data_IF_229326951025
#
_entry.id   IF_229326951025
#
_cell.length_a   1.000
_cell.length_b   1.000
_cell.length_c   1.000
_cell.angle_alpha   90.00
_cell.angle_beta   90.00
_cell.angle_gamma   90.00
#
_symmetry.space_group_name_H-M   'P 1'
#
loop_
_entity.id
_entity.type
_entity.pdbx_description
1 polymer ?
#
# COMPACT_ATOMS: atom_id res chain seq x y z
N UNK A 1 5.55 6.40 -11.43
CA UNK A 1 6.73 5.37 -11.16
C UNK A 1 7.19 5.15 -9.52
N UNK A 2 7.10 6.01 -8.55
CA UNK A 2 7.28 6.15 -7.13
C UNK A 2 5.94 5.10 -6.47
N UNK A 3 5.08 5.08 -7.03
CA UNK A 3 4.19 4.19 -6.14
C UNK A 3 4.70 2.90 -6.18
N UNK A 4 4.65 2.28 -7.70
CA UNK A 4 4.82 0.71 -8.58
C UNK A 4 6.40 0.64 -7.58
N UNK A 5 7.00 1.61 -7.18
CA UNK A 5 8.83 1.16 -6.56
C UNK A 5 8.29 1.17 -5.14
N UNK A 6 7.39 1.52 -4.58
CA UNK A 6 7.41 1.70 -3.35
C UNK A 6 6.63 0.30 -2.94
N UNK A 7 5.39 -0.06 -3.61
CA UNK A 7 4.80 -1.20 -3.44
C UNK A 7 5.77 -2.61 -3.76
N UNK A 8 6.13 -2.61 -5.00
CA UNK A 8 7.25 -3.39 -5.43
C UNK A 8 8.11 -3.82 -4.29
N UNK A 9 8.55 -2.71 -3.52
CA UNK A 9 9.68 -2.83 -1.93
C UNK A 9 9.15 -3.58 -0.51
N UNK A 10 7.68 -2.50 -0.55
CA UNK A 10 6.96 -2.91 0.59
C UNK A 10 7.11 -4.52 0.78
N UNK A 11 6.36 -4.88 -0.67
CA UNK A 11 5.81 -6.59 -0.93
C UNK A 11 7.31 -7.23 -1.01
N UNK A 12 8.11 -6.91 -0.91
CA UNK A 12 9.70 -7.98 -1.19
C UNK A 12 9.87 -8.06 0.64
N UNK A 13 9.97 -6.35 1.22
CA UNK A 13 10.53 -6.57 2.39
C UNK A 13 9.17 -7.20 3.69
N UNK A 14 8.13 -7.72 3.14
CA UNK A 14 7.03 -8.25 3.71
C UNK A 14 7.44 -9.85 3.81
N UNK A 15 7.74 -10.24 2.54
CA UNK A 15 8.65 -11.68 1.96
C UNK A 15 9.76 -11.41 3.09
N UNK A 16 10.68 -11.27 3.00
CA UNK A 16 11.76 -10.80 4.14
C UNK A 16 11.44 -11.16 5.56
N UNK A 17 10.26 -10.35 5.98
CA UNK A 17 10.04 -10.04 7.33
C UNK A 17 9.45 -11.77 7.60
N UNK A 18 9.00 -12.32 6.60
CA UNK A 18 7.92 -13.63 6.67
C UNK A 18 9.20 -14.41 6.76
N UNK A 19 10.29 -14.60 6.07
CA UNK A 19 11.38 -15.58 5.88
C UNK A 19 11.98 -15.96 7.31
N UNK A 20 12.72 -14.47 7.63
CA UNK A 20 13.99 -14.27 8.63
C UNK A 20 13.68 -13.84 9.90
N UNK A 21 12.13 -13.46 9.81
CA UNK A 21 11.33 -13.29 11.32
C UNK A 21 10.33 -13.94 11.79
N UNK A 22 9.26 -14.26 11.04
CA UNK A 22 8.26 -14.78 11.53
C UNK A 22 8.64 -16.48 11.59
N UNK A 23 9.07 -17.22 10.38
CA UNK A 23 9.31 -18.30 10.59
C UNK A 23 10.64 -19.17 11.14
N UNK A 24 11.20 -18.03 12.22
CA UNK A 24 12.42 -17.76 13.03
C UNK A 24 12.02 -17.67 14.35
N UNK A 25 11.58 -18.37 15.13
CA UNK A 25 11.15 -17.55 16.54
C UNK A 25 12.05 -17.39 17.31
N UNK A 26 13.17 -18.34 17.31
CA UNK A 26 15.03 -17.95 18.14
C UNK A 26 15.27 -16.32 18.10
N UNK A 27 14.98 -16.12 16.55
CA UNK A 27 15.31 -14.33 15.98
C UNK A 27 14.53 -13.77 16.94
N UNK A 28 13.54 -13.55 17.01
CA UNK A 28 12.28 -12.91 17.91
C UNK A 28 12.35 -12.96 19.54
N UNK A 29 13.03 -13.99 20.13
CA UNK A 29 13.60 -14.59 21.17
C UNK A 29 14.65 -13.75 21.68
N UNK A 30 15.72 -13.68 20.79
CA UNK A 30 17.30 -13.05 20.97
C UNK A 30 17.32 -11.79 20.70
N UNK A 31 16.04 -10.68 20.13
CA UNK A 31 15.73 -9.61 20.14
C UNK A 31 16.92 -8.84 19.69
N UNK A 32 17.83 -9.32 18.88
CA UNK A 32 18.47 -8.52 17.36
C UNK A 32 18.24 -7.68 17.06
N UNK A 33 19.07 -6.56 16.94
CA UNK A 33 19.26 -4.95 16.27
C UNK A 33 18.58 -4.76 14.83
N UNK A 34 19.01 -6.09 14.44
CA UNK A 34 18.58 -6.59 13.03
C UNK A 34 17.45 -6.71 12.55
N UNK A 35 16.99 -7.34 13.61
CA UNK A 35 15.37 -7.65 13.78
C UNK A 35 14.81 -6.50 13.44
N UNK A 36 15.21 -5.31 14.66
CA UNK A 36 14.41 -3.95 15.01
C UNK A 36 14.66 -3.37 13.25
N UNK A 37 15.75 -3.16 12.94
CA UNK A 37 16.32 -2.27 12.11
C UNK A 37 15.30 -2.70 11.22
N UNK A 38 15.06 -4.16 10.79
CA UNK A 38 14.17 -4.84 9.56
C UNK A 38 12.42 -4.44 9.80
N UNK A 39 12.11 -4.33 11.51
CA UNK A 39 10.33 -3.93 11.24
C UNK A 39 10.77 -2.44 10.83
N UNK A 40 11.32 -1.42 11.40
CA UNK A 40 11.14 -0.22 10.86
C UNK A 40 11.40 0.28 9.46
N UNK A 41 11.99 -0.41 9.19
CA UNK A 41 12.53 -0.23 7.04
C UNK A 41 11.06 -0.88 6.60
N UNK A 42 10.60 -1.81 7.28
CA UNK A 42 9.11 -2.42 6.91
C UNK A 42 8.28 -1.40 7.10
N UNK A 43 7.77 -1.19 8.17
CA UNK A 43 7.08 0.21 8.35
C UNK A 43 7.04 1.05 7.96
N UNK A 44 8.23 1.39 7.44
CA UNK A 44 8.84 2.81 6.64
C UNK A 44 7.99 2.80 5.74
N UNK A 45 8.78 1.95 4.55
CA UNK A 45 7.97 1.61 3.20
C UNK A 45 6.38 0.85 3.08
N UNK A 46 5.56 1.03 4.49
CA UNK A 46 4.15 0.61 4.40
C UNK A 46 3.81 1.83 4.58
N UNK A 47 4.01 2.67 5.58
CA UNK A 47 3.79 4.01 5.63
C UNK A 47 3.73 5.10 4.23
N UNK A 48 4.98 4.65 3.25
CA UNK A 48 5.64 5.26 2.18
C UNK A 48 4.62 4.81 1.39
N UNK A 49 3.79 3.44 1.07
CA UNK A 49 2.86 2.89 0.60
C UNK A 49 1.61 3.87 0.69
N UNK A 50 0.75 3.81 1.63
CA UNK A 50 -0.66 4.76 2.35
C UNK A 50 -0.30 6.02 1.64
N UNK A 51 1.27 6.95 1.87
CA UNK A 51 1.08 8.40 1.34
C UNK A 51 1.35 8.43 0.37
N UNK A 52 1.88 7.67 -0.95
CA UNK A 52 1.84 7.42 -1.75
C UNK A 52 0.53 7.54 -2.67
N UNK A 53 -0.01 6.65 -2.24
CA UNK A 53 -1.28 6.15 -2.76
C UNK A 53 -2.36 7.54 -2.58
N UNK A 54 -2.03 8.39 -1.13
CA UNK A 54 -2.53 9.48 -0.99
C UNK A 54 -2.25 10.51 -2.08
N UNK A 55 -1.32 10.44 -2.24
CA UNK A 55 -0.48 11.57 -3.49
C UNK A 55 -1.38 10.99 -4.65
N UNK A 56 -1.22 9.94 -5.53
CA UNK A 56 -1.71 9.96 -6.59
C UNK A 56 -2.72 10.01 -6.66
N UNK A 57 -3.94 9.40 -5.62
CA UNK A 57 -5.43 10.03 -5.46
C UNK A 57 -5.56 11.70 -5.35
N UNK A 58 -4.90 12.75 -5.27
CA UNK A 58 -4.73 13.98 -4.94
C UNK A 58 -4.75 14.16 -6.47
N UNK A 59 -3.35 14.23 -6.68
CA UNK A 59 -2.71 14.22 -8.17
C UNK A 59 -4.14 14.49 -9.43
N UNK A 60 -4.97 13.11 -9.40
CA UNK A 60 -5.19 12.64 -9.97
C UNK A 60 -6.73 13.66 -10.33
N UNK A 61 -7.34 13.85 -8.68
CA UNK A 61 -8.49 14.86 -8.39
C UNK A 61 -8.36 16.08 -9.13
N UNK A 62 -6.94 16.64 -8.54
CA UNK A 62 -6.41 18.54 -8.88
C UNK A 62 -6.32 18.31 -10.43
N UNK A 63 -5.17 17.04 -11.10
CA UNK A 63 -5.93 17.60 -12.67
C UNK A 63 -7.45 17.49 -13.13
N UNK A 64 -7.96 16.74 -12.68
CA UNK A 64 -9.19 16.75 -13.22
C UNK A 64 -10.47 17.98 -12.79
N UNK A 65 -9.89 18.97 -11.53
CA UNK A 65 -10.66 19.86 -10.93
C UNK A 65 -10.36 20.94 -11.52
N UNK A 66 -8.81 20.80 -11.52
CA UNK A 66 -8.13 22.13 -11.47
C UNK A 66 -6.79 22.21 -12.99
N UNK A 67 -7.38 22.86 -13.75
CA UNK A 67 -6.33 23.35 -15.28
C UNK A 67 -5.28 24.30 -14.85
N UNK A 68 -5.19 24.70 -14.07
CA UNK A 68 -4.29 26.03 -14.11
C UNK A 68 -2.85 25.87 -13.18
N UNK A 69 -2.92 24.55 -12.76
CA UNK A 69 -1.78 24.30 -11.51
C UNK A 69 -0.74 23.84 -12.65
N UNK A 70 0.78 24.78 -12.03
CA UNK A 70 2.03 24.08 -12.50
C UNK A 70 2.32 22.44 -12.03
N UNK A 71 2.08 21.46 -13.02
CA UNK A 71 2.80 20.15 -12.61
C UNK A 71 3.46 19.57 -11.84
N UNK A 72 4.59 20.52 -12.58
CA UNK A 72 6.58 20.75 -12.06
C UNK A 72 6.32 21.03 -10.21
N UNK A 73 5.39 21.84 -9.97
CA UNK A 73 5.31 22.32 -8.49
C UNK A 73 4.56 21.54 -7.87
N UNK A 74 3.44 21.03 -8.44
CA UNK A 74 2.62 19.96 -7.69
C UNK A 74 3.32 18.63 -7.82
N UNK A 75 4.11 18.07 -8.58
CA UNK A 75 5.26 16.74 -8.14
C UNK A 75 5.99 17.10 -7.13
N UNK A 76 6.58 18.14 -7.12
CA UNK A 76 7.63 18.43 -5.82
C UNK A 76 7.37 18.63 -4.89
N UNK A 77 6.67 19.24 -4.76
CA UNK A 77 5.66 18.98 -3.40
C UNK A 77 4.72 18.02 -3.06
N UNK A 78 4.39 17.08 -3.52
CA UNK A 78 4.36 15.51 -3.60
C UNK A 78 5.24 14.46 -3.10
N UNK A 79 6.34 14.49 -3.90
CA UNK A 79 7.62 14.08 -3.54
C UNK A 79 8.38 14.62 -2.18
N UNK A 80 7.76 15.44 -1.62
CA UNK A 80 8.14 15.78 -0.10
C UNK A 80 7.20 15.44 0.70
N UNK A 81 5.84 15.67 0.61
CA UNK A 81 4.69 15.33 1.63
C UNK A 81 5.22 13.43 1.63
N UNK A 82 5.23 12.74 0.43
CA UNK A 82 5.18 11.17 0.09
C UNK A 82 6.26 10.54 0.92
N UNK A 83 7.26 11.31 0.71
CA UNK A 83 8.27 10.43 1.62
C UNK A 83 8.71 10.84 2.54
N UNK A 84 8.22 12.27 3.27
CA UNK A 84 8.36 13.42 4.46
C UNK A 84 7.32 13.04 5.40
N UNK A 85 6.11 13.17 4.67
CA UNK A 85 5.40 12.18 6.01
C UNK A 85 5.44 11.04 6.99
N UNK A 86 5.88 9.81 6.07
CA UNK A 86 5.77 8.51 6.58
C UNK A 86 7.04 8.31 7.08
N UNK A 87 8.25 9.14 6.81
CA UNK A 87 9.28 9.51 7.70
C UNK A 87 9.11 9.76 8.90
N UNK A 88 8.40 11.04 8.76
CA UNK A 88 7.85 11.78 10.29
C UNK A 88 7.18 10.74 10.86
N UNK A 89 6.07 9.96 10.50
CA UNK A 89 5.32 8.88 11.35
C UNK A 89 6.29 7.95 12.17
N UNK A 90 7.40 7.25 11.44
CA UNK A 90 8.19 6.23 11.94
C UNK A 90 9.15 7.03 12.72
N UNK A 91 9.57 8.31 12.62
CA UNK A 91 10.58 8.90 13.76
C UNK A 91 9.68 9.12 15.13
N UNK A 92 8.53 9.62 14.79
CA UNK A 92 7.71 9.98 16.15
C UNK A 92 7.28 8.70 17.24
N UNK A 93 7.17 7.43 16.03
CA UNK A 93 6.52 5.86 16.83
C UNK A 93 7.91 5.59 17.18
N UNK A 94 8.69 5.11 16.16
CA UNK A 94 10.43 4.87 17.08
C UNK A 94 10.84 5.70 18.99
N UNK A 95 10.31 7.19 17.97
CA UNK A 95 10.93 7.87 19.62
C UNK A 95 10.16 7.56 20.32
N UNK A 96 8.69 7.35 20.65
CA UNK A 96 8.09 7.33 21.89
C UNK A 96 8.07 5.81 22.37
N UNK A 97 8.16 4.38 21.33
CA UNK A 97 8.05 3.31 21.63
C UNK A 97 10.28 3.35 22.50
N UNK A 98 10.81 3.96 21.92
CA UNK A 98 12.03 3.56 22.64
C UNK A 98 12.21 4.77 24.31
N UNK A 99 11.17 5.88 24.15
CA UNK A 99 11.53 6.84 25.41
C UNK A 99 10.35 6.03 26.58
N UNK A 100 8.82 5.59 26.19
CA UNK A 100 8.29 4.98 26.91
C UNK A 100 7.85 3.72 26.66
N UNK A 101 9.09 2.81 26.38
CA UNK A 101 8.54 1.31 26.16
C UNK A 101 9.51 0.70 27.05
N UNK A 102 8.50 -0.17 28.12
CA UNK A 102 9.08 -1.28 28.76
C UNK A 102 10.56 -2.35 28.26
N UNK A 103 11.29 -2.65 29.24
CA UNK A 103 12.63 -3.79 28.24
C UNK A 103 11.49 -4.63 27.90
N UNK A 104 10.64 -5.35 28.47
CA UNK A 104 9.37 -6.76 27.87
C UNK A 104 8.85 -6.27 26.78
N UNK A 105 8.14 -4.69 26.52
CA UNK A 105 7.77 -4.35 25.20
C UNK A 105 8.71 -3.65 24.08
N UNK A 106 10.14 -3.69 24.57
CA UNK A 106 10.96 -3.78 23.73
C UNK A 106 11.38 -4.49 23.52
N UNK A 107 10.89 -5.74 23.48
CA UNK A 107 11.42 -7.34 23.36
C UNK A 107 10.64 -7.89 22.08
N UNK A 108 11.43 -9.12 21.32
CA UNK A 108 10.31 -9.69 20.54
C UNK A 108 10.59 -8.88 19.38
N UNK A 109 11.63 -7.97 19.03
CA UNK A 109 11.99 -7.38 18.23
C UNK A 109 10.77 -6.63 17.42
N UNK A 110 10.41 -5.81 18.37
CA UNK A 110 8.77 -5.03 17.98
C UNK A 110 7.52 -5.71 17.80
N UNK A 111 7.60 -6.99 17.56
CA UNK A 111 6.57 -7.38 16.94
C UNK A 111 5.10 -7.63 17.27
N UNK A 112 5.20 -7.44 19.28
CA UNK A 112 4.07 -7.32 19.92
C UNK A 112 3.38 -5.96 19.50
N UNK A 113 2.43 -5.91 19.48
CA UNK A 113 1.32 -4.68 19.02
C UNK A 113 1.01 -4.49 20.53
N UNK A 114 1.68 -3.37 20.84
CA UNK A 114 1.50 -2.49 21.60
C UNK A 114 0.76 -1.51 21.60
N UNK A 115 0.18 -0.56 22.86
CA UNK A 115 -0.40 0.80 22.95
C UNK A 115 0.51 1.80 22.03
N UNK A 116 1.55 1.73 21.97
CA UNK A 116 2.10 2.48 20.83
C UNK A 116 1.77 2.26 19.33
N UNK A 117 1.28 1.30 19.21
CA UNK A 117 0.90 0.95 17.42
C UNK A 117 -0.28 1.75 17.25
N UNK A 118 -1.37 2.33 17.88
CA UNK A 118 -1.95 3.24 17.48
C UNK A 118 -1.47 4.51 17.47
N UNK A 119 -0.62 5.11 17.62
CA UNK A 119 0.06 5.95 16.71
C UNK A 119 0.63 6.29 15.60
N UNK A 120 0.56 5.20 15.23
CA UNK A 120 0.64 4.89 13.67
C UNK A 120 -0.83 4.59 12.89
N UNK A 121 -1.45 3.71 13.70
CA UNK A 121 -2.97 3.56 12.91
C UNK A 121 -3.47 4.54 12.98
N UNK A 122 -3.68 5.71 13.94
CA UNK A 122 -4.83 6.59 13.48
C UNK A 122 -4.16 7.68 12.10
N UNK A 123 -2.83 7.94 11.85
CA UNK A 123 -2.47 8.37 10.72
C UNK A 123 -3.14 7.85 9.07
N UNK A 124 -2.91 6.35 9.50
CA UNK A 124 -2.71 5.39 8.70
C UNK A 124 -4.62 5.44 8.28
N UNK A 125 -4.94 5.26 9.58
CA UNK A 125 -6.55 5.33 9.12
C UNK A 125 -7.13 6.55 8.38
N UNK A 126 -6.88 7.92 8.98
CA UNK A 126 -7.02 8.63 8.21
C UNK A 126 -6.99 8.98 6.94
N UNK A 127 -5.01 8.73 6.50
CA UNK A 127 -5.24 8.31 4.92
C UNK A 127 -5.77 7.51 4.03
N UNK A 128 -5.88 6.65 4.86
CA UNK A 128 -6.92 5.45 3.97
C UNK A 128 -8.25 5.85 3.61
N UNK A 129 -9.03 6.82 4.67
CA UNK A 129 -9.96 7.34 4.69
C UNK A 129 -10.04 8.29 3.45
N UNK A 130 -9.52 9.68 3.26
CA UNK A 130 -9.15 10.55 2.23
C UNK A 130 -9.05 9.88 0.99
N UNK A 131 -8.58 8.66 1.04
CA UNK A 131 -7.88 7.91 -0.17
C UNK A 131 -9.43 7.66 -1.10
N UNK A 132 -9.72 6.78 0.35
CA UNK A 132 -11.79 6.43 -0.17
C UNK A 132 -12.62 7.78 -0.95
N UNK A 133 -12.46 8.62 -0.17
CA UNK A 133 -13.52 10.15 -0.21
C UNK A 133 -12.51 10.72 -1.70
N UNK A 134 -11.63 10.33 -2.06
CA UNK A 134 -10.92 10.55 -3.70
C UNK A 134 -11.56 9.73 -4.48
N UNK A 135 -11.06 8.38 -3.82
CA UNK A 135 -11.93 7.38 -4.91
C UNK A 135 -13.52 7.48 -5.58
N UNK A 136 -14.05 7.97 -4.32
CA UNK A 136 -15.60 8.42 -4.44
C UNK A 136 -15.92 9.29 -5.41
N UNK A 137 -15.45 10.25 -4.96
CA UNK A 137 -15.29 11.84 -6.27
C UNK A 137 -14.70 11.14 -7.47
N UNK A 138 -13.60 10.78 -8.17
CA UNK A 138 -12.97 10.43 -9.30
C UNK A 138 -14.07 9.46 -9.90
N UNK A 139 -14.88 8.58 -9.24
CA UNK A 139 -15.54 7.58 -9.93
C UNK A 139 -16.93 8.72 -10.05
N UNK A 140 -17.54 9.20 -9.32
CA UNK A 140 -18.72 9.83 -9.78
C UNK A 140 -18.12 11.14 -10.77
N UNK A 141 -17.30 11.68 -10.98
CA UNK A 141 -17.22 12.53 -12.11
C UNK A 141 -16.68 11.28 -13.81
N UNK A 142 -16.27 10.47 -13.37
CA UNK A 142 -15.88 9.37 -14.58
C UNK A 142 -17.11 9.09 -14.74
N UNK A 143 -17.56 8.60 -14.17
CA UNK A 143 -19.26 7.84 -14.27
C UNK A 143 -20.07 8.79 -14.98
N UNK A 144 -20.33 10.42 -14.44
CA UNK A 144 -21.13 11.61 -15.17
C UNK A 144 -20.32 11.67 -16.69
N UNK A 145 -19.23 12.01 -16.85
CA UNK A 145 -18.41 11.86 -17.90
C UNK A 145 -18.86 10.54 -18.94
N UNK A 146 -18.97 9.47 -18.37
CA UNK A 146 -19.70 8.22 -19.43
C UNK A 146 -20.80 8.37 -19.87
N UNK A 147 -21.55 9.08 -18.95
CA UNK A 147 -23.64 9.52 -19.17
C UNK A 147 -23.45 10.47 -20.37
N UNK A 148 -22.24 11.21 -20.52
CA UNK A 148 -22.70 12.31 -21.48
C UNK A 148 -22.13 12.06 -22.66
N UNK A 149 -20.95 10.72 -22.94
CA UNK A 149 -19.92 10.69 -23.87
C UNK A 149 -21.39 10.52 -25.19
N UNK A 150 -21.62 11.03 -26.44
CA UNK A 150 -22.53 10.75 -27.45
C UNK A 150 -22.73 9.44 -27.93
N UNK A 151 -23.93 8.96 -28.14
CA UNK A 151 -23.56 7.35 -28.78
C UNK A 151 -22.63 6.83 -29.81
N UNK A 152 -21.66 7.01 -29.97
CA UNK A 152 -20.66 6.40 -30.74
C UNK A 152 -20.66 4.87 -30.88
N UNK A 153 -21.69 4.53 -31.12
CA UNK A 153 -21.56 3.11 -31.80
C UNK A 153 -21.38 1.86 -30.41
N UNK A 154 -22.25 0.64 -30.16
CA UNK A 154 -22.35 -0.31 -28.84
C UNK A 154 -20.53 -0.87 -29.14
N UNK A 155 -19.74 -0.10 -29.21
CA UNK A 155 -17.96 -0.61 -29.35
C UNK A 155 -17.22 0.17 -28.72
N UNK A 156 -17.17 1.48 -28.99
CA UNK A 156 -16.58 2.33 -28.18
C UNK A 156 -16.92 2.20 -26.18
N UNK A 157 -18.01 2.14 -26.44
CA UNK A 157 -18.92 2.26 -25.13
C UNK A 157 -18.46 0.88 -24.43
N UNK A 158 -18.31 0.19 -24.75
CA UNK A 158 -17.50 -1.22 -24.30
C UNK A 158 -16.40 -1.25 -24.28
N UNK A 159 -15.46 -0.61 -24.79
CA UNK A 159 -14.14 -0.43 -24.45
C UNK A 159 -13.75 0.15 -23.28
N UNK A 160 -14.62 1.54 -23.42
CA UNK A 160 -14.01 2.96 -22.44
C UNK A 160 -15.03 2.29 -21.14
N UNK A 161 -16.46 1.48 -21.13
CA UNK A 161 -16.73 0.57 -19.75
C UNK A 161 -16.08 -0.58 -19.48
N UNK A 162 -14.46 -0.98 -20.10
CA UNK A 162 -14.41 -2.24 -19.75
C UNK A 162 -12.31 -1.84 -19.14
N UNK A 163 -12.30 -0.40 -19.86
CA UNK A 163 -11.42 0.20 -19.24
C UNK A 163 -11.71 1.00 -17.87
N UNK A 164 -12.98 1.21 -17.64
CA UNK A 164 -13.77 2.08 -16.66
C UNK A 164 -13.72 0.97 -15.43
N UNK A 165 -14.09 -0.43 -16.00
CA UNK A 165 -14.31 -1.67 -14.96
C UNK A 165 -13.08 -1.97 -14.88
N UNK A 166 -11.79 -2.13 -15.79
CA UNK A 166 -10.73 -2.14 -15.04
C UNK A 166 -9.41 -1.51 -14.30
N UNK A 167 -9.82 0.11 -14.55
CA UNK A 167 -9.65 1.19 -13.66
C UNK A 167 -10.29 0.93 -12.15
N UNK A 168 -11.66 0.67 -12.06
CA UNK A 168 -12.37 1.05 -11.12
C UNK A 168 -11.65 -0.45 -10.42
N UNK A 169 -11.85 -1.36 -11.09
CA UNK A 169 -11.19 -2.64 -9.89
C UNK A 169 -9.58 -2.34 -9.63
N UNK A 170 -8.85 -1.51 -10.49
CA UNK A 170 -7.27 -1.65 -9.84
C UNK A 170 -7.32 -0.28 -9.17
N UNK A 171 -7.88 0.47 -8.70
CA UNK A 171 -8.00 1.63 -7.81
C UNK A 171 -8.26 1.67 -6.39
N UNK A 172 -9.05 0.71 -6.49
CA UNK A 172 -9.25 -0.03 -5.08
C UNK A 172 -8.20 -0.95 -4.54
N UNK A 173 -7.76 -2.12 -5.54
CA UNK A 173 -7.30 -3.16 -5.86
C UNK A 173 -5.80 -2.40 -4.87
N UNK A 174 -4.90 -1.70 -5.39
CA UNK A 174 -3.78 -1.08 -5.05
C UNK A 174 -3.95 -0.30 -3.69
N UNK A 175 -4.86 -0.42 -2.65
CA UNK A 175 -4.97 -0.13 -1.31
C UNK A 175 -6.39 -1.00 -0.72
N UNK A 176 -7.24 -1.95 -0.70
CA UNK A 176 -8.00 -2.24 0.16
C UNK A 176 -7.07 -3.40 0.95
N UNK A 177 -6.42 -4.25 0.51
CA UNK A 177 -5.43 -5.14 1.60
C UNK A 177 -4.99 -4.39 2.54
N UNK A 178 -4.68 -2.90 2.46
CA UNK A 178 -3.76 -1.58 3.23
C UNK A 178 -5.05 -1.06 3.97
N UNK A 179 -6.40 -1.40 3.48
CA UNK A 179 -7.65 -1.05 4.05
C UNK A 179 -8.13 -1.97 5.37
N UNK A 180 -7.88 -2.89 4.76
CA UNK A 180 -7.84 -3.88 6.21
C UNK A 180 -6.59 -4.16 7.25
N UNK A 181 -5.63 -3.85 6.97
CA UNK A 181 -4.27 -3.93 7.22
C UNK A 181 -4.62 -3.00 8.78
N UNK A 182 -4.64 -1.95 9.21
CA UNK A 182 -5.26 -1.68 10.08
C UNK A 182 -6.27 -1.75 11.10
N UNK A 183 -7.27 -2.62 10.66
CA UNK A 183 -8.20 -3.14 11.41
C UNK A 183 -8.25 -4.44 12.37
N UNK A 184 -6.87 -4.96 12.40
CA UNK A 184 -7.60 -6.45 12.40
C UNK A 184 -7.91 -6.43 14.19
N UNK A 185 -9.13 -7.38 14.46
CA UNK A 185 -9.91 -7.28 15.10
C UNK A 185 -9.02 -8.02 16.59
N UNK A 186 -9.01 -7.25 17.87
CA UNK A 186 -8.61 -8.11 18.50
C UNK A 186 -9.06 -10.12 18.55
N UNK A 187 -8.11 -10.39 19.57
CA UNK A 187 -7.97 -12.12 19.43
C UNK A 187 -9.81 -12.47 19.75
N UNK A 188 -10.67 -12.83 18.73
CA UNK A 188 -12.16 -13.02 18.98
C UNK A 188 -12.30 -14.11 17.77
N UNK A 189 -12.59 -15.37 18.19
CA UNK A 189 -12.57 -16.54 17.48
C UNK A 189 -13.17 -16.67 15.86
N UNK A 190 -14.11 -16.15 15.61
CA UNK A 190 -15.00 -16.13 14.10
C UNK A 190 -14.24 -14.97 13.48
N UNK A 191 -13.96 -13.51 14.19
CA UNK A 191 -13.62 -12.74 13.18
C UNK A 191 -12.06 -12.40 12.57
N UNK A 192 -11.03 -13.18 13.84
CA UNK A 192 -9.56 -13.13 13.30
C UNK A 192 -9.57 -14.17 12.15
N UNK A 193 -10.30 -15.04 12.00
CA UNK A 193 -10.33 -16.11 10.88
C UNK A 193 -10.60 -15.51 8.92
N UNK A 194 -11.74 -14.69 9.83
CA UNK A 194 -12.13 -14.16 8.52
C UNK A 194 -11.69 -13.08 7.93
N UNK A 195 -10.55 -12.51 8.70
CA UNK A 195 -9.32 -11.18 8.54
C UNK A 195 -8.40 -11.71 8.03
N UNK A 196 -7.74 -12.77 8.57
CA UNK A 196 -7.08 -13.64 7.95
C UNK A 196 -7.30 -13.87 6.74
N UNK A 197 -7.96 -14.84 6.31
CA UNK A 197 -8.22 -15.64 4.76
C UNK A 197 -8.74 -14.04 3.92
N UNK A 198 -9.21 -12.80 4.09
CA UNK A 198 -9.89 -11.49 3.47
C UNK A 198 -8.42 -11.02 3.32
N UNK A 199 -7.35 -10.79 3.83
CA UNK A 199 -6.04 -10.08 3.97
C UNK A 199 -5.25 -11.40 3.02
N UNK A 200 -5.04 -12.43 2.85
CA UNK A 200 -4.34 -13.00 2.04
C UNK A 200 -4.66 -13.37 0.82
N UNK A 201 -5.89 -13.37 0.68
CA UNK A 201 -7.15 -13.23 -0.42
C UNK A 201 -6.40 -11.99 -1.01
N UNK A 202 -6.68 -10.86 -0.36
CA UNK A 202 -6.62 -9.43 -1.00
C UNK A 202 -5.00 -9.46 -1.32
N UNK A 203 -3.93 -9.99 -0.96
CA UNK A 203 -2.52 -9.58 -0.97
C UNK A 203 -2.17 -10.34 -1.98
N UNK A 204 -2.42 -11.49 -2.20
CA UNK A 204 -2.20 -12.23 -3.80
C UNK A 204 -3.05 -12.02 -4.70
N UNK A 205 -4.29 -10.88 -4.84
CA UNK A 205 -4.46 -10.50 -6.38
C UNK A 205 -3.48 -9.43 -6.34
N UNK A 206 -3.42 -8.38 -5.47
CA UNK A 206 -2.28 -7.27 -5.60
C UNK A 206 -1.21 -7.60 -6.16
N UNK A 207 -0.20 -8.71 -5.30
CA UNK A 207 1.25 -9.23 -5.92
C UNK A 207 0.55 -9.61 -7.69
N UNK A 208 -0.33 -10.12 -8.07
CA UNK A 208 -0.69 -10.59 -9.23
C UNK A 208 -1.19 -9.85 -10.35
N UNK A 209 -1.45 -8.74 -10.13
CA UNK A 209 -1.92 -7.42 -10.98
C UNK A 209 -0.96 -6.60 -11.24
N UNK A 210 -0.12 -6.19 -9.64
CA UNK A 210 1.22 -5.91 -10.11
C UNK A 210 1.79 -6.44 -10.94
N UNK A 211 2.25 -7.55 -10.98
CA UNK A 211 3.39 -8.15 -11.80
C UNK A 211 2.69 -8.33 -13.66
N UNK A 212 0.73 -8.50 -13.11
CA UNK A 212 0.44 -8.12 -14.90
C UNK A 212 0.36 -6.95 -15.50
N UNK A 213 0.34 -5.65 -14.72
CA UNK A 213 0.81 -4.64 -15.15
C UNK A 213 2.24 -4.12 -15.95
N UNK A 214 3.11 -5.03 -14.78
CA UNK A 214 4.68 -5.11 -15.17
C UNK A 214 5.14 -5.44 -16.54
N UNK A 215 4.28 -6.47 -17.11
CA UNK A 215 4.54 -7.57 -18.12
C UNK A 215 4.33 -6.88 -19.07
N UNK A 216 2.62 -6.31 -18.65
CA UNK A 216 1.72 -5.28 -20.21
C UNK A 216 2.70 -3.61 -20.28
N UNK A 217 3.38 -3.20 -19.44
CA UNK A 217 4.34 -1.48 -19.72
C UNK A 217 5.62 -2.18 -20.08
N UNK A 218 6.21 -3.25 -20.04
CA UNK A 218 7.56 -3.59 -20.44
C UNK A 218 7.29 -5.27 -20.83
N UNK A 219 6.66 -5.26 -22.23
CA UNK A 219 6.75 -6.77 -22.76
C UNK A 219 8.53 -7.05 -23.02
N UNK A 220 9.29 -5.95 -23.49
CA UNK A 220 10.55 -6.26 -23.67
C UNK A 220 11.58 -7.21 -22.59
N UNK A 221 11.32 -6.32 -21.51
CA UNK A 221 12.02 -6.94 -20.34
C UNK A 221 11.73 -8.01 -19.79
N UNK A 222 11.68 -8.80 -20.03
CA UNK A 222 11.83 -9.90 -19.30
C UNK A 222 11.80 -11.12 -20.17
N UNK A 223 12.46 -11.30 -21.20
CA UNK A 223 13.11 -12.33 -22.04
C UNK A 223 14.48 -12.81 -21.21
N UNK A 224 14.31 -12.01 -20.55
CA UNK A 224 15.64 -12.63 -19.53
C UNK A 224 15.35 -13.28 -18.26
N UNK A 225 14.18 -13.42 -18.28
CA UNK A 225 13.22 -13.79 -16.82
C UNK A 225 13.04 -15.57 -16.93
N UNK A 226 13.20 -16.35 -17.76
CA UNK A 226 13.13 -17.44 -18.00
C UNK A 226 14.17 -18.25 -16.70
N UNK A 227 15.14 -17.68 -16.16
CA UNK A 227 16.27 -17.60 -15.05
C UNK A 227 15.29 -17.92 -13.66
N UNK A 228 14.04 -17.01 -13.41
CA UNK A 228 13.60 -17.23 -11.69
C UNK A 228 12.87 -18.08 -11.82
N UNK A 229 12.10 -18.87 -12.68
CA UNK A 229 11.01 -20.09 -12.83
C UNK A 229 11.78 -20.98 -12.09
N UNK A 230 13.76 -21.44 -12.65
CA UNK A 230 14.07 -22.53 -12.51
C UNK A 230 14.32 -22.53 -10.94
N UNK A 231 14.67 -21.03 -10.09
CA UNK A 231 14.63 -21.64 -8.99
C UNK A 231 13.91 -21.77 -7.91
N UNK A 232 12.53 -22.02 -8.74
CA UNK A 232 11.46 -22.55 -7.55
C UNK A 232 11.18 -24.18 -7.64
N UNK A 233 12.53 -24.94 -8.01
CA UNK A 233 12.00 -26.62 -7.90
C UNK A 233 13.51 -26.96 -7.13
#
# INVERSE_FOLDING_TARGET
>A
MNLFASFAMNNFLWLLWYNFVVDRPEVVKDNTLWCRLLHIILTYFLLSNYSWMLCEGLYLHTVLVSAFISEVLLLRCMLLVGWGTSLLEIIIYAAVRSVYGTPVENGACWLDETRYYLILQIPVCCTVGLNVLFLFNILRVLCIKLKRAPHAGSGASRASLQALRATLLLVPLLGLNYLLTPFRPEKNPPWEYAYEVVSAVTASFQVCNTYLMICEVYPNSFESTHVVIYLAK
#
